data_IF_795109920058
#
_entry.id   IF_795109920058
#
_cell.length_a   1.000
_cell.length_b   1.000
_cell.length_c   1.000
_cell.angle_alpha   90.00
_cell.angle_beta   90.00
_cell.angle_gamma   90.00
#
_symmetry.space_group_name_H-M   'P 1'
#
loop_
_entity.id
_entity.type
_entity.pdbx_description
1 polymer ?
#
# COMPACT_ATOMS: atom_id res chain seq x y z
N UNK A 1 28.70 -11.14 16.33
CA UNK A 1 27.61 -10.95 16.18
C UNK A 1 26.35 -11.53 16.43
N UNK A 2 25.67 -11.56 18.14
CA UNK A 2 24.84 -12.14 19.26
C UNK A 2 23.32 -12.51 18.01
N UNK A 3 23.19 -13.85 17.80
CA UNK A 3 21.49 -14.66 17.01
C UNK A 3 20.20 -13.63 17.45
N UNK A 4 20.24 -13.42 18.90
CA UNK A 4 19.51 -12.90 19.83
C UNK A 4 19.08 -11.50 19.39
N UNK A 5 20.57 -10.57 19.08
CA UNK A 5 20.38 -9.39 18.50
C UNK A 5 19.33 -9.11 17.12
N UNK A 6 19.83 -9.99 16.80
CA UNK A 6 18.62 -9.51 14.76
C UNK A 6 17.62 -10.32 15.22
N UNK A 7 16.91 -10.85 16.22
CA UNK A 7 15.70 -11.11 16.62
C UNK A 7 14.91 -9.59 16.99
N UNK A 8 15.53 -9.32 17.95
CA UNK A 8 15.29 -8.18 18.40
C UNK A 8 14.83 -6.77 17.25
N UNK A 9 15.72 -6.81 16.51
CA UNK A 9 16.02 -5.87 15.43
C UNK A 9 14.56 -6.32 14.52
N UNK A 10 14.64 -7.35 14.27
CA UNK A 10 13.74 -7.58 12.55
C UNK A 10 11.97 -7.85 13.20
N UNK A 11 11.70 -7.63 14.91
CA UNK A 11 10.28 -7.61 15.09
C UNK A 11 9.49 -6.31 14.67
N UNK A 12 10.39 -4.92 15.30
CA UNK A 12 9.75 -3.55 15.05
C UNK A 12 10.20 -3.40 13.56
N UNK A 13 11.32 -3.90 12.61
CA UNK A 13 11.10 -3.39 11.71
C UNK A 13 9.85 -3.87 10.24
N UNK A 14 9.83 -5.44 11.04
CA UNK A 14 8.15 -6.13 10.52
C UNK A 14 6.89 -5.28 10.85
N UNK A 15 6.78 -5.02 12.14
CA UNK A 15 5.54 -4.25 13.00
C UNK A 15 5.55 -2.46 11.95
N UNK A 16 6.59 -2.13 11.54
CA UNK A 16 6.76 -0.78 10.71
C UNK A 16 6.44 -1.29 9.58
N UNK A 17 6.79 -1.75 8.81
CA UNK A 17 6.39 -2.26 7.25
C UNK A 17 4.74 -2.82 7.41
N UNK A 18 3.95 -3.30 8.28
CA UNK A 18 2.90 -3.64 8.10
C UNK A 18 2.17 -2.36 8.64
N UNK A 19 2.74 -1.85 9.55
CA UNK A 19 1.79 -0.48 9.58
C UNK A 19 1.79 0.31 8.70
N UNK A 20 3.06 0.56 8.21
CA UNK A 20 3.03 1.67 6.53
C UNK A 20 2.18 1.04 5.86
N UNK A 21 2.36 -0.31 5.70
CA UNK A 21 1.41 -0.61 4.17
C UNK A 21 -0.27 -0.86 5.03
N UNK A 22 -0.42 -0.67 5.89
CA UNK A 22 -2.23 -0.44 6.50
C UNK A 22 -2.32 0.97 6.23
N UNK A 23 -1.45 1.80 6.57
CA UNK A 23 -1.38 3.05 6.46
C UNK A 23 -1.95 3.49 5.03
N UNK A 24 -0.90 3.20 4.21
CA UNK A 24 -1.10 3.22 2.40
C UNK A 24 -2.27 2.83 1.77
N UNK A 25 -2.78 1.88 2.42
CA UNK A 25 -4.45 1.35 1.79
C UNK A 25 -5.30 2.45 2.44
N UNK A 26 -5.13 3.00 3.99
CA UNK A 26 -6.08 3.93 4.44
C UNK A 26 -6.26 5.28 3.65
N UNK A 27 -4.47 5.29 3.25
CA UNK A 27 -4.23 6.73 2.36
C UNK A 27 -4.96 6.86 1.16
N UNK A 28 -5.14 5.15 0.35
CA UNK A 28 -5.40 4.85 -0.78
C UNK A 28 -7.53 5.26 -0.96
N UNK A 29 -7.72 4.62 0.18
CA UNK A 29 -8.95 4.47 0.26
C UNK A 29 -9.91 6.32 0.90
N UNK A 30 -9.06 6.62 1.55
CA UNK A 30 -9.18 8.00 1.78
C UNK A 30 -9.51 8.82 0.43
N UNK A 31 -8.28 8.62 -0.16
CA UNK A 31 -8.34 9.28 -1.94
C UNK A 31 -9.50 9.17 -2.38
N UNK A 32 -9.95 8.06 -2.57
CA UNK A 32 -10.95 7.60 -3.42
C UNK A 32 -12.29 8.18 -3.20
N UNK A 33 -12.62 7.83 -1.47
CA UNK A 33 -13.60 8.39 -0.86
C UNK A 33 -13.91 9.97 -1.56
N UNK A 34 -12.30 11.03 -1.36
CA UNK A 34 -12.62 12.20 -1.32
C UNK A 34 -12.67 12.38 -2.77
N UNK A 35 -11.68 11.97 -3.51
CA UNK A 35 -12.09 12.07 -5.02
C UNK A 35 -13.86 11.89 -5.37
N UNK A 36 -14.19 11.12 -4.95
CA UNK A 36 -16.01 10.23 -5.67
C UNK A 36 -16.64 11.78 -4.73
N UNK A 37 -16.35 12.36 -3.49
CA UNK A 37 -17.10 13.17 -2.88
C UNK A 37 -16.59 14.72 -3.93
N UNK A 38 -16.06 15.09 -4.59
CA UNK A 38 -15.62 16.19 -5.03
C UNK A 38 -16.08 15.75 -6.01
N UNK A 39 -16.62 14.86 -7.17
CA UNK A 39 -17.47 14.05 -8.28
C UNK A 39 -18.98 14.56 -8.35
N UNK A 40 -19.04 14.06 -7.00
CA UNK A 40 -20.73 14.08 -6.56
C UNK A 40 -20.62 15.92 -6.50
N UNK A 41 -20.10 16.63 -5.96
CA UNK A 41 -20.17 17.97 -5.63
C UNK A 41 -20.13 18.57 -7.09
N UNK A 42 -19.16 18.15 -7.81
CA UNK A 42 -19.04 18.86 -9.29
C UNK A 42 -20.75 18.61 -10.36
N UNK A 43 -20.63 17.49 -10.06
CA UNK A 43 -22.43 16.69 -11.13
C UNK A 43 -22.83 17.85 -10.45
N UNK A 44 -23.28 17.84 -8.98
CA UNK A 44 -24.56 18.29 -8.46
C UNK A 44 -24.53 20.07 -9.08
N UNK A 45 -23.18 20.44 -9.29
CA UNK A 45 -23.01 22.09 -9.60
C UNK A 45 -23.51 22.07 -11.08
N UNK A 46 -23.56 21.03 -12.15
CA UNK A 46 -23.64 21.20 -13.56
C UNK A 46 -22.30 22.34 -13.81
N UNK A 47 -21.22 21.53 -13.20
CA UNK A 47 -20.11 21.84 -13.77
C UNK A 47 -19.68 20.58 -14.94
N UNK A 48 -18.87 21.68 -16.04
CA UNK A 48 -18.80 20.95 -17.08
C UNK A 48 -17.63 19.83 -16.62
N UNK A 49 -17.62 18.86 -17.18
CA UNK A 49 -16.64 18.34 -17.64
C UNK A 49 -15.42 18.56 -18.12
N UNK A 50 -14.44 19.00 -16.87
CA UNK A 50 -13.49 19.38 -17.40
C UNK A 50 -11.97 18.63 -16.96
N UNK A 51 -11.24 19.18 -17.60
CA UNK A 51 -9.63 17.69 -17.42
C UNK A 51 -9.36 17.70 -16.16
N UNK A 52 -10.03 18.46 -14.74
CA UNK A 52 -9.88 18.32 -13.86
C UNK A 52 -10.69 17.02 -13.26
N UNK A 53 -11.97 16.77 -13.78
CA UNK A 53 -12.60 15.53 -13.33
C UNK A 53 -12.04 14.62 -14.06
N UNK A 54 -11.58 14.41 -15.48
CA UNK A 54 -10.98 13.23 -16.59
C UNK A 54 -9.72 12.86 -15.75
N UNK A 55 -8.97 13.86 -15.26
CA UNK A 55 -7.69 13.43 -13.85
C UNK A 55 -8.20 12.27 -13.06
N UNK A 56 -9.03 13.07 -12.21
CA UNK A 56 -9.52 12.88 -10.86
C UNK A 56 -9.90 10.86 -10.86
N UNK A 57 -10.70 10.72 -12.09
CA UNK A 57 -11.14 9.48 -12.40
C UNK A 57 -10.27 8.53 -12.78
N UNK A 58 -8.95 8.90 -13.49
CA UNK A 58 -7.77 8.14 -14.26
C UNK A 58 -6.69 8.31 -12.84
N UNK A 59 -6.46 8.88 -11.64
CA UNK A 59 -5.94 8.93 -10.69
C UNK A 59 -6.25 7.61 -9.92
N UNK A 60 -7.87 7.53 -9.41
CA UNK A 60 -8.25 6.69 -8.51
C UNK A 60 -7.68 5.11 -9.21
N UNK A 61 -7.69 4.66 -10.51
CA UNK A 61 -7.14 3.07 -10.80
C UNK A 61 -5.20 2.83 -10.67
N UNK A 62 -4.43 4.41 -10.48
CA UNK A 62 -3.67 4.43 -10.70
C UNK A 62 -2.95 3.90 -9.15
N UNK A 63 -3.46 5.14 -8.29
CA UNK A 63 -3.33 4.79 -6.52
C UNK A 63 -3.56 3.34 -6.30
N UNK A 64 -5.15 2.96 -6.69
CA UNK A 64 -4.84 1.12 -6.15
C UNK A 64 -4.01 0.56 -7.02
N UNK A 65 -3.30 0.88 -8.32
CA UNK A 65 -2.51 0.03 -8.93
C UNK A 65 -1.39 -0.02 -8.15
N UNK A 66 -0.82 1.36 -7.45
CA UNK A 66 0.69 1.11 -6.98
C UNK A 66 0.81 1.01 -5.64
N UNK A 67 -0.71 0.75 -4.82
CA UNK A 67 -0.81 0.14 -3.54
C UNK A 67 -0.79 -1.49 -3.41
N UNK A 68 -1.43 -2.11 -4.83
CA UNK A 68 -1.41 -3.48 -4.96
C UNK A 68 -0.10 -3.94 -5.76
N UNK A 69 1.04 -3.36 -6.00
CA UNK A 69 1.84 -3.62 -6.39
C UNK A 69 3.05 -3.29 -5.06
N UNK A 70 3.10 -2.67 -4.13
CA UNK A 70 3.59 -2.54 -2.93
C UNK A 70 2.90 -3.69 -2.23
N UNK A 71 1.85 -3.97 -2.10
CA UNK A 71 1.23 -5.06 -1.32
C UNK A 71 1.89 -6.49 -1.38
N UNK A 72 2.45 -6.36 -2.85
CA UNK A 72 2.71 -7.67 -3.57
C UNK A 72 3.82 -7.96 -3.69
N UNK A 73 5.03 -6.66 -3.72
CA UNK A 73 6.55 -7.04 -3.44
C UNK A 73 6.41 -7.15 -1.66
N UNK A 74 5.41 -6.72 -0.61
CA UNK A 74 5.66 -6.77 0.89
C UNK A 74 5.70 -8.57 0.66
N UNK A 75 4.69 -9.13 0.33
CA UNK A 75 4.11 -10.15 0.98
C UNK A 75 5.07 -11.17 -0.09
N UNK A 76 6.03 -10.76 -1.11
CA UNK A 76 6.69 -11.80 -2.48
C UNK A 76 8.19 -11.83 -1.20
N UNK A 77 8.76 -10.71 -0.47
CA UNK A 77 9.83 -10.42 -0.28
C UNK A 77 9.83 -11.01 1.44
N UNK A 78 8.44 -11.56 2.25
CA UNK A 78 7.98 -12.19 4.01
C UNK A 78 8.58 -13.62 3.02
N UNK A 79 8.12 -14.27 1.84
CA UNK A 79 7.80 -15.72 1.46
C UNK A 79 9.42 -15.98 1.06
N UNK A 80 10.46 -15.02 0.35
CA UNK A 80 11.78 -15.59 0.52
C UNK A 80 12.39 -15.59 1.70
N UNK A 81 12.06 -14.51 2.31
CA UNK A 81 12.69 -14.68 4.14
C UNK A 81 12.37 -16.25 4.57
N UNK A 82 10.96 -16.71 4.74
CA UNK A 82 11.06 -18.08 4.87
C UNK A 82 11.39 -19.20 4.58
N UNK A 83 11.36 -18.82 3.21
CA UNK A 83 12.21 -19.62 2.64
C UNK A 83 14.16 -20.26 2.62
N UNK A 84 14.51 -18.96 2.77
CA UNK A 84 15.88 -18.76 2.81
C UNK A 84 16.46 -19.61 4.90
N UNK A 85 15.26 -19.07 5.46
CA UNK A 85 14.82 -20.08 6.69
C UNK A 85 14.91 -21.30 6.73
N UNK A 86 14.34 -21.84 5.88
CA UNK A 86 13.86 -23.12 6.03
C UNK A 86 15.21 -24.29 5.15
N UNK A 87 15.92 -23.18 3.94
CA UNK A 87 17.15 -24.09 3.56
C UNK A 87 18.29 -24.56 4.54
N UNK A 88 18.01 -23.22 5.70
CA UNK A 88 19.22 -22.98 6.39
C UNK A 88 19.17 -23.99 7.60
N UNK A 89 17.92 -24.70 8.20
CA UNK A 89 17.55 -25.74 9.20
C UNK A 89 17.81 -27.09 8.68
N UNK A 90 17.41 -27.10 7.55
CA UNK A 90 17.73 -28.45 6.90
C UNK A 90 19.57 -28.84 6.47
N UNK A 91 20.45 -28.02 6.59
CA UNK A 91 21.91 -28.61 6.92
C UNK A 91 22.41 -28.22 7.93
#
# INVERSE_FOLDING_TARGET
MNRRIKEYIKRPIFLAQTISMLLIWLLVIGIVLWISNLLYLASDLKDSFGASVGISIVAVPVFITLAGVLTYVFIGLHKEEMKIFEERNEI
#
